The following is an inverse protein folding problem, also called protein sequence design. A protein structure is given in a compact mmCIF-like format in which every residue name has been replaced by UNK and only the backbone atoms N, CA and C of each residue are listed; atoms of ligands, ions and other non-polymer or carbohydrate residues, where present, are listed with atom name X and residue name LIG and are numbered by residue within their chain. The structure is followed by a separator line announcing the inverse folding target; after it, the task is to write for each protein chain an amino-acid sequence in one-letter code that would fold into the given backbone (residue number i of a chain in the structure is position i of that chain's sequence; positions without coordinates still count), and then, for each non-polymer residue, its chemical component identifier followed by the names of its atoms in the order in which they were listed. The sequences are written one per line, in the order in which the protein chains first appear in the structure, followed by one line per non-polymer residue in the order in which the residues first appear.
data_IF_521460180123
#
_entry.id   IF_521460180123
#
_cell.length_a   1.000
_cell.length_b   1.000
_cell.length_c   1.000
_cell.angle_alpha   90.00
_cell.angle_beta   90.00
_cell.angle_gamma   90.00
#
_symmetry.space_group_name_H-M   'P 1'
#
loop_
_entity.id
_entity.type
_entity.pdbx_description
1 polymer ?
#
# COMPACT_ATOMS: atom_id res chain seq x y z
N UNK A 1 9.12 -26.60 -10.71
CA UNK A 1 8.67 -25.87 -9.45
C UNK A 1 9.85 -25.28 -8.53
N UNK A 2 10.26 -24.21 -7.98
CA UNK A 2 11.36 -23.54 -7.84
C UNK A 2 11.81 -24.36 -6.59
N UNK A 3 13.08 -24.86 -6.35
CA UNK A 3 13.79 -26.04 -5.73
C UNK A 3 14.54 -24.61 -5.00
N UNK A 4 14.52 -23.16 -5.15
CA UNK A 4 15.28 -22.13 -4.56
C UNK A 4 14.36 -21.01 -3.89
N UNK A 5 13.55 -21.87 -2.87
CA UNK A 5 12.58 -21.23 -2.23
C UNK A 5 12.92 -20.59 -0.73
N UNK A 6 13.80 -19.26 -0.33
CA UNK A 6 13.98 -19.12 0.82
C UNK A 6 13.29 -19.02 1.70
N UNK A 7 13.23 -19.67 3.08
CA UNK A 7 12.26 -19.86 4.03
C UNK A 7 12.58 -19.49 5.19
N UNK A 8 12.03 -18.43 5.91
CA UNK A 8 12.23 -18.14 7.27
C UNK A 8 11.53 -18.98 8.10
N UNK A 9 12.07 -19.96 9.21
CA UNK A 9 11.49 -20.42 10.28
C UNK A 9 12.03 -19.74 11.46
N UNK A 10 11.10 -19.12 12.28
CA UNK A 10 10.81 -18.84 13.68
C UNK A 10 10.08 -19.47 14.89
N UNK A 11 10.73 -19.73 15.94
CA UNK A 11 9.82 -20.53 16.92
C UNK A 11 10.56 -20.41 17.89
N UNK A 12 9.86 -21.06 19.49
CA UNK A 12 11.46 -20.65 20.45
C UNK A 12 11.40 -22.19 20.98
N UNK A 13 10.87 -23.46 20.48
CA UNK A 13 11.00 -24.52 21.02
C UNK A 13 11.66 -25.46 20.02
N UNK A 14 13.13 -25.34 20.47
CA UNK A 14 13.78 -26.72 19.36
C UNK A 14 13.36 -27.72 19.05
N UNK A 15 12.27 -28.49 19.25
CA UNK A 15 11.65 -29.74 18.97
C UNK A 15 11.03 -29.32 17.70
N UNK A 16 10.16 -27.95 18.33
CA UNK A 16 9.11 -27.73 16.85
C UNK A 16 10.61 -27.52 15.76
N UNK A 17 11.08 -26.68 15.83
CA UNK A 17 11.76 -26.45 14.10
C UNK A 17 12.72 -27.45 13.90
N UNK A 18 13.38 -28.51 14.75
CA UNK A 18 13.87 -30.04 14.07
C UNK A 18 12.59 -30.82 13.29
N UNK A 19 11.32 -30.56 14.12
CA UNK A 19 10.29 -31.03 13.36
C UNK A 19 9.75 -31.05 11.89
N UNK A 20 10.04 -29.17 11.93
CA UNK A 20 9.63 -28.60 10.55
C UNK A 20 10.86 -29.00 9.20
N UNK A 21 12.26 -29.16 9.85
CA UNK A 21 13.09 -28.78 8.81
C UNK A 21 12.85 -30.55 8.54
N UNK A 22 13.00 -31.59 9.36
CA UNK A 22 12.43 -32.52 8.67
C UNK A 22 11.17 -32.97 7.58
N UNK A 23 10.37 -31.94 7.95
CA UNK A 23 9.14 -31.81 7.24
C UNK A 23 9.37 -31.39 5.63
N UNK A 24 10.27 -30.31 6.02
CA UNK A 24 10.72 -29.51 4.55
C UNK A 24 11.72 -30.18 4.01
N UNK A 25 12.57 -30.84 4.33
CA UNK A 25 13.84 -31.84 3.50
C UNK A 25 12.45 -32.69 2.97
N UNK A 26 11.90 -33.71 3.47
CA UNK A 26 10.78 -34.53 3.16
C UNK A 26 10.21 -34.01 1.80
N UNK A 27 9.65 -32.56 1.66
CA UNK A 27 9.16 -31.85 0.61
C UNK A 27 9.79 -31.24 -0.72
N UNK A 28 11.48 -31.68 -0.22
CA UNK A 28 12.89 -31.42 -1.13
C UNK A 28 13.05 -29.50 -1.00
N UNK A 29 12.47 -28.99 0.03
CA UNK A 29 12.71 -27.97 0.05
C UNK A 29 14.08 -28.14 1.26
N UNK A 30 14.84 -27.15 0.71
CA UNK A 30 16.44 -27.41 1.15
C UNK A 30 17.05 -25.96 1.64
N UNK A 31 16.12 -24.82 0.85
CA UNK A 31 16.58 -23.58 1.69
C UNK A 31 15.70 -22.69 2.51
N UNK A 32 16.50 -23.33 3.94
CA UNK A 32 15.57 -22.54 5.17
C UNK A 32 16.49 -21.97 6.28
N UNK A 33 16.41 -20.89 6.86
CA UNK A 33 17.09 -20.43 7.72
C UNK A 33 16.68 -20.64 8.89
N UNK A 34 16.85 -20.68 9.84
CA UNK A 34 16.02 -20.38 11.65
C UNK A 34 16.62 -19.57 11.74
N UNK A 35 15.58 -18.35 13.12
CA UNK A 35 15.97 -17.91 13.66
C UNK A 35 15.33 -17.54 14.56
N UNK A 36 15.84 -16.82 15.47
CA UNK A 36 15.49 -16.15 17.08
C UNK A 36 14.04 -15.44 17.09
N UNK A 37 13.29 -15.94 18.13
CA UNK A 37 12.02 -14.89 18.22
C UNK A 37 12.71 -13.12 18.36
N UNK A 38 12.28 -12.34 18.01
CA UNK A 38 12.91 -11.07 17.85
C UNK A 38 14.12 -10.62 17.37
N UNK A 39 14.07 -11.52 16.06
CA UNK A 39 15.05 -10.95 15.15
C UNK A 39 15.13 -9.52 14.17
N UNK A 40 16.77 -8.69 14.43
CA UNK A 40 16.45 -7.47 13.36
C UNK A 40 16.26 -7.46 11.97
N UNK A 41 15.89 -6.20 12.08
CA UNK A 41 15.53 -5.75 10.51
C UNK A 41 16.64 -6.34 9.38
N UNK A 42 18.08 -6.18 9.71
CA UNK A 42 19.82 -6.55 9.13
C UNK A 42 19.42 -7.68 8.93
N UNK A 43 19.07 -8.51 9.96
CA UNK A 43 19.53 -10.03 10.14
C UNK A 43 18.57 -10.17 8.95
N UNK A 44 17.07 -10.08 9.06
CA UNK A 44 16.36 -10.39 7.77
C UNK A 44 16.93 -10.27 6.24
N UNK A 45 17.14 -8.90 6.25
CA UNK A 45 17.88 -8.41 5.19
C UNK A 45 19.05 -8.69 4.69
N UNK A 46 19.70 -9.88 5.29
CA UNK A 46 20.81 -10.69 5.12
C UNK A 46 20.38 -12.10 4.20
N UNK A 47 19.09 -12.64 4.86
CA UNK A 47 19.09 -13.47 4.95
C UNK A 47 17.52 -13.13 3.80
N UNK A 48 17.36 -12.75 3.01
CA UNK A 48 15.81 -12.43 2.54
C UNK A 48 14.90 -13.20 2.14
N UNK A 49 14.48 -13.67 2.80
CA UNK A 49 13.16 -14.88 3.06
C UNK A 49 12.05 -14.40 1.84
N UNK A 50 11.53 -15.26 0.82
CA UNK A 50 10.18 -15.37 0.32
C UNK A 50 8.90 -15.34 1.15
N UNK A 51 9.25 -16.47 2.28
CA UNK A 51 8.33 -16.73 3.23
C UNK A 51 8.53 -17.20 4.35
N UNK A 52 7.36 -16.35 4.98
CA UNK A 52 8.21 -17.02 6.96
C UNK A 52 7.01 -18.16 7.57
N UNK A 53 7.74 -18.96 8.29
CA UNK A 53 6.97 -19.97 9.00
C UNK A 53 7.19 -19.46 10.24
N UNK A 54 5.94 -19.18 10.97
CA UNK A 54 5.75 -18.41 12.64
C UNK A 54 5.76 -19.97 13.66
N UNK A 55 5.92 -20.55 13.89
CA UNK A 55 5.60 -22.00 14.92
C UNK A 55 4.75 -21.40 15.52
N UNK A 56 4.04 -22.66 16.67
CA UNK A 56 3.04 -22.74 17.84
C UNK A 56 3.45 -21.90 18.94
N UNK A 57 5.13 -21.92 19.36
CA UNK A 57 4.99 -22.09 20.82
C UNK A 57 5.58 -20.70 20.98
N UNK A 58 4.87 -19.85 20.07
CA UNK A 58 5.30 -18.10 20.11
C UNK A 58 4.26 -17.56 21.05
N UNK A 59 4.25 -16.91 21.80
CA UNK A 59 3.04 -15.62 22.69
C UNK A 59 2.47 -14.84 21.11
N UNK A 60 1.62 -14.47 21.38
CA UNK A 60 1.09 -14.19 20.41
C UNK A 60 1.63 -12.42 20.25
N UNK A 61 1.91 -11.96 21.40
CA UNK A 61 2.32 -10.57 21.52
C UNK A 61 4.42 -11.01 20.16
N UNK A 62 4.78 -11.40 20.63
CA UNK A 62 6.20 -12.16 20.01
C UNK A 62 5.85 -12.21 18.46
N UNK A 63 4.88 -13.16 18.52
CA UNK A 63 4.34 -13.57 17.17
C UNK A 63 4.11 -12.33 16.14
N UNK A 64 3.19 -11.25 16.36
CA UNK A 64 2.64 -10.28 16.14
C UNK A 64 3.87 -9.00 15.79
N UNK A 65 4.77 -8.97 16.83
CA UNK A 65 5.87 -8.34 16.61
C UNK A 65 6.90 -8.69 14.82
N UNK A 66 7.26 -10.25 15.20
CA UNK A 66 7.55 -10.58 14.06
C UNK A 66 6.83 -10.36 12.99
N UNK A 67 5.72 -10.62 12.97
CA UNK A 67 4.98 -10.22 11.54
C UNK A 67 4.93 -8.68 11.29
N UNK A 68 5.15 -7.86 12.63
CA UNK A 68 5.27 -6.64 11.72
C UNK A 68 6.38 -6.40 11.00
N UNK A 69 7.92 -6.99 11.85
CA UNK A 69 9.11 -6.39 10.80
C UNK A 69 9.21 -7.47 9.98
N UNK A 70 8.56 -8.32 9.67
CA UNK A 70 8.84 -9.08 8.37
C UNK A 70 7.96 -8.20 7.10
N UNK A 71 6.56 -7.36 7.66
CA UNK A 71 6.19 -6.87 6.74
C UNK A 71 6.32 -5.14 6.43
N UNK A 72 7.50 -5.31 7.78
CA UNK A 72 8.11 -3.69 6.81
C UNK A 72 9.13 -3.96 6.05
N UNK A 73 10.11 -5.23 6.00
CA UNK A 73 10.96 -5.36 4.88
C UNK A 73 10.15 -5.94 3.47
N UNK A 74 9.48 -6.79 3.46
CA UNK A 74 8.01 -7.32 2.12
C UNK A 74 6.75 -7.10 2.31
N UNK A 75 6.09 -6.11 2.51
CA UNK A 75 4.57 -6.29 2.68
C UNK A 75 3.65 -7.76 2.05
N UNK A 76 4.32 -7.78 1.06
CA UNK A 76 3.63 -9.00 0.32
C UNK A 76 4.10 -10.34 1.00
N UNK A 77 5.40 -10.49 2.04
CA UNK A 77 5.42 -11.71 2.31
C UNK A 77 4.49 -12.44 2.77
N UNK A 78 4.01 -13.88 2.56
CA UNK A 78 3.42 -14.47 2.88
C UNK A 78 4.03 -15.39 4.38
N UNK A 79 2.92 -15.81 5.15
CA UNK A 79 3.31 -15.58 6.62
C UNK A 79 2.33 -16.59 6.81
N UNK A 80 2.98 -17.68 7.40
CA UNK A 80 2.22 -18.82 7.39
C UNK A 80 2.44 -18.93 9.35
N UNK A 81 0.96 -18.83 10.10
CA UNK A 81 1.47 -18.67 11.49
C UNK A 81 0.16 -19.57 12.19
N UNK A 82 0.32 -19.88 13.43
CA UNK A 82 -0.45 -20.66 14.13
C UNK A 82 -1.85 -19.74 15.26
N UNK A 83 -1.70 -18.50 14.67
CA UNK A 83 -2.28 -17.54 15.35
C UNK A 83 -4.11 -18.02 15.08
N UNK A 84 -4.92 -18.17 16.12
CA UNK A 84 -6.00 -18.63 16.58
C UNK A 84 -6.93 -17.47 15.88
N UNK A 85 -6.58 -16.24 15.52
CA UNK A 85 -7.69 -15.66 14.33
C UNK A 85 -7.67 -16.03 12.79
N UNK A 86 -6.14 -16.41 12.76
CA UNK A 86 -6.16 -16.57 11.33
C UNK A 86 -6.28 -18.01 11.01
N UNK A 87 -6.64 -18.67 11.91
CA UNK A 87 -6.66 -20.63 12.05
C UNK A 87 -8.64 -20.67 12.06
N UNK A 88 -8.88 -19.44 13.24
CA UNK A 88 -10.15 -19.69 12.69
C UNK A 88 -11.29 -18.87 12.44
N UNK A 89 -11.21 -17.88 11.87
CA UNK A 89 -11.93 -16.77 11.06
C UNK A 89 -11.79 -16.59 10.31
N UNK A 90 -10.44 -16.49 9.34
CA UNK A 90 -10.00 -16.63 7.92
C UNK A 90 -9.55 -15.32 7.82
N UNK A 91 -10.06 -14.36 8.73
CA UNK A 91 -9.64 -12.68 9.11
C UNK A 91 -9.43 -12.81 9.96
N UNK A 92 -7.96 -11.93 10.26
CA UNK A 92 -7.56 -11.36 11.74
C UNK A 92 -7.56 -10.44 11.80
N UNK A 93 -8.54 -10.38 13.45
CA UNK A 93 -9.20 -9.24 13.53
C UNK A 93 -7.98 -8.78 14.50
N UNK A 94 -7.09 -9.62 14.86
CA UNK A 94 -5.30 -9.04 15.94
C UNK A 94 -4.14 -8.81 14.57
N UNK A 95 -4.71 -9.43 13.56
CA UNK A 95 -3.17 -8.93 12.71
C UNK A 95 -3.43 -8.89 11.64
N UNK A 96 -3.77 -7.67 11.30
CA UNK A 96 -4.22 -6.38 10.20
C UNK A 96 -3.23 -6.12 8.74
N UNK A 97 -2.79 -7.84 8.54
CA UNK A 97 -1.34 -7.79 7.48
C UNK A 97 -2.45 -8.99 6.62
N UNK A 98 -2.16 -8.81 5.19
CA UNK A 98 -2.61 -9.53 4.29
C UNK A 98 -1.34 -10.60 4.01
N UNK A 99 -1.84 -12.07 3.35
CA UNK A 99 -1.17 -13.08 3.13
C UNK A 99 -0.15 -13.92 4.60
N UNK A 100 -1.50 -13.45 5.54
CA UNK A 100 -1.49 -14.36 6.45
C UNK A 100 -1.85 -15.95 6.13
N UNK A 101 -1.50 -16.75 6.55
CA UNK A 101 -2.08 -18.02 6.42
C UNK A 101 -1.58 -19.10 7.95
N UNK A 102 -2.82 -19.86 7.48
CA UNK A 102 -3.36 -20.66 8.82
C UNK A 102 -2.20 -21.82 8.81
N UNK A 103 -1.37 -22.11 9.92
CA UNK A 103 -0.46 -22.96 10.13
C UNK A 103 -0.81 -23.87 11.49
N UNK A 104 -1.44 -24.94 11.34
CA UNK A 104 -1.68 -25.53 12.62
C UNK A 104 -0.88 -27.08 13.02
N UNK A 105 -0.06 -26.96 14.19
CA UNK A 105 0.78 -28.52 14.30
C UNK A 105 0.10 -29.47 14.00
N UNK A 106 0.80 -30.22 13.62
CA UNK A 106 0.70 -31.54 13.39
C UNK A 106 0.19 -31.87 11.70
N UNK A 107 -0.14 -31.03 10.76
CA UNK A 107 -0.30 -30.81 9.79
C UNK A 107 0.56 -31.69 8.69
N UNK A 108 0.00 -32.75 8.03
CA UNK A 108 0.91 -33.54 7.31
C UNK A 108 1.25 -32.94 6.20
N UNK A 109 2.68 -33.02 5.39
CA UNK A 109 3.39 -32.78 4.78
C UNK A 109 2.87 -32.20 3.51
N UNK A 110 2.24 -32.90 3.03
CA UNK A 110 1.62 -32.87 1.68
C UNK A 110 0.51 -31.34 1.71
N UNK A 111 -0.10 -31.20 3.01
CA UNK A 111 -0.77 -30.14 3.35
C UNK A 111 -0.03 -28.72 3.85
N UNK A 112 0.93 -28.97 4.16
CA UNK A 112 2.05 -27.38 4.64
C UNK A 112 2.33 -27.78 2.89
N UNK A 113 3.06 -28.41 1.80
CA UNK A 113 3.05 -27.95 0.79
C UNK A 113 2.11 -27.05 -0.16
N UNK A 114 0.77 -27.64 0.08
CA UNK A 114 -0.72 -26.88 -0.57
C UNK A 114 -0.19 -25.63 0.08
N UNK A 115 -0.81 -25.54 1.57
CA UNK A 115 -0.14 -24.02 2.06
C UNK A 115 0.45 -23.22 1.85
N UNK A 116 1.82 -23.46 1.07
CA UNK A 116 2.89 -22.75 0.71
C UNK A 116 2.95 -22.43 -0.35
N UNK A 117 2.56 -23.14 -1.90
CA UNK A 117 2.08 -23.01 -2.71
C UNK A 117 0.79 -22.00 -3.13
N UNK A 118 -0.33 -22.34 -2.50
CA UNK A 118 -1.25 -21.02 -2.57
C UNK A 118 -1.08 -19.80 -1.67
N UNK A 119 -0.04 -20.09 -0.45
CA UNK A 119 0.41 -18.29 -0.16
C UNK A 119 1.53 -17.94 -0.93
N UNK A 120 2.54 -18.59 -2.02
CA UNK A 120 3.29 -17.86 -2.81
C UNK A 120 1.88 -17.10 -4.00
N UNK A 121 1.30 -17.72 -4.44
CA UNK A 121 0.19 -17.97 -5.61
C UNK A 121 -0.75 -16.72 -5.36
N UNK A 122 -0.60 -16.07 -3.59
CA UNK A 122 -1.32 -15.22 -3.54
C UNK A 122 -0.37 -14.20 -3.20
N UNK A 123 1.01 -14.18 -2.71
CA UNK A 123 2.00 -13.15 -2.88
C UNK A 123 1.85 -13.05 -4.16
N UNK A 124 1.63 -13.38 -5.14
CA UNK A 124 2.07 -13.08 -6.77
C UNK A 124 0.57 -12.37 -6.80
N UNK A 125 -0.38 -12.46 -6.89
CA UNK A 125 -1.97 -11.65 -7.07
C UNK A 125 -1.29 -10.24 -5.68
N UNK A 126 -1.16 -10.03 -4.79
CA UNK A 126 -0.92 -9.23 -3.78
C UNK A 126 0.72 -8.12 -5.03
N UNK A 127 0.92 -8.56 -5.05
CA UNK A 127 1.89 -7.52 -5.77
C UNK A 127 1.59 -7.12 -6.86
N UNK A 128 0.53 -7.29 -7.71
CA UNK A 128 -0.55 -6.64 -8.37
C UNK A 128 -1.23 -5.68 -7.75
N UNK A 129 -1.49 -5.74 -6.66
CA UNK A 129 -2.46 -4.62 -5.78
C UNK A 129 -1.80 -4.18 -4.51
N UNK A 130 -0.12 -3.71 -4.88
CA UNK A 130 0.42 -2.60 -3.84
C UNK A 130 -0.07 -2.24 -2.80
N UNK A 131 -1.05 -1.75 -2.25
CA UNK A 131 -1.12 -0.75 -1.31
C UNK A 131 -2.33 -0.64 0.04
N UNK A 132 -3.15 -1.82 -0.24
CA UNK A 132 -3.84 -1.51 1.00
C UNK A 132 -3.78 -1.97 2.16
N UNK A 133 -2.00 -2.53 2.53
CA UNK A 133 -1.88 -3.62 3.23
C UNK A 133 -0.69 -2.25 3.92
N UNK A 134 -0.76 -1.45 4.23
CA UNK A 134 -0.10 0.17 4.52
C UNK A 134 -1.14 0.34 6.12
N UNK A 135 -2.36 0.45 5.80
CA UNK A 135 -3.17 1.52 6.69
C UNK A 135 -2.79 0.43 8.43
N UNK A 136 -2.54 0.56 9.12
CA UNK A 136 -2.08 0.08 10.16
C UNK A 136 -3.17 0.15 11.31
N UNK A 137 -3.71 -0.58 12.36
CA UNK A 137 -4.37 0.03 13.70
C UNK A 137 -5.74 -0.80 13.62
N UNK A 138 -6.22 -1.10 14.76
CA UNK A 138 -7.10 -1.75 15.18
C UNK A 138 -8.21 -1.28 16.17
N UNK A 139 -7.92 0.08 16.87
CA UNK A 139 -9.19 1.16 17.12
C UNK A 139 -10.33 0.88 16.23
N UNK A 140 -11.75 1.39 16.59
CA UNK A 140 -12.54 1.16 15.94
C UNK A 140 -12.57 2.40 15.32
N UNK A 141 -12.00 3.58 14.94
CA UNK A 141 -11.91 4.51 14.31
C UNK A 141 -11.20 3.98 13.06
N UNK A 142 -10.38 3.33 13.03
CA UNK A 142 -9.36 2.91 12.00
C UNK A 142 -10.26 1.91 11.39
N UNK A 143 -10.99 0.84 11.58
CA UNK A 143 -11.88 -0.50 11.05
C UNK A 143 -13.33 0.53 10.57
N UNK A 144 -13.81 1.83 10.93
CA UNK A 144 -14.31 2.48 10.43
C UNK A 144 -14.13 3.19 9.07
N UNK A 145 -12.90 3.86 9.00
CA UNK A 145 -12.04 4.37 7.94
C UNK A 145 -11.59 3.30 6.84
N UNK A 146 -11.42 2.29 7.44
CA UNK A 146 -11.19 1.17 6.08
C UNK A 146 -12.43 0.54 5.43
N UNK A 147 -13.65 0.30 6.16
CA UNK A 147 -14.84 0.54 5.56
C UNK A 147 -15.31 1.22 4.87
N UNK A 148 -15.15 2.99 5.34
CA UNK A 148 -15.20 4.35 3.80
C UNK A 148 -14.85 3.75 3.19
N UNK A 149 -13.45 3.65 2.97
CA UNK A 149 -12.59 3.10 1.74
C UNK A 149 -12.88 2.51 0.82
N UNK A 150 -13.51 1.43 1.16
CA UNK A 150 -14.11 0.08 0.52
C UNK A 150 -15.12 0.64 -0.17
N UNK A 151 -16.06 1.94 0.70
CA UNK A 151 -17.68 2.11 -0.24
C UNK A 151 -17.37 3.31 -1.18
N UNK A 152 -16.11 4.06 -1.16
CA UNK A 152 -15.69 4.87 -1.79
C UNK A 152 -14.69 4.51 -3.34
N UNK A 153 -13.97 3.09 -3.36
CA UNK A 153 -12.69 3.07 -3.85
C UNK A 153 -13.25 2.90 -5.16
N UNK A 154 -14.43 1.93 -5.79
CA UNK A 154 -15.03 1.73 -7.01
C UNK A 154 -15.49 2.86 -7.57
N UNK A 155 -16.24 3.89 -6.80
CA UNK A 155 -16.73 4.84 -7.37
C UNK A 155 -15.96 6.13 -7.81
N UNK A 156 -16.47 6.56 -9.07
CA UNK A 156 -15.68 8.19 -9.39
C UNK A 156 -16.61 9.38 -9.39
N UNK A 157 -15.79 9.57 -8.11
CA UNK A 157 -16.13 10.49 -7.27
C UNK A 157 -15.06 11.23 -6.63
N UNK A 158 -14.95 12.62 -5.94
CA UNK A 158 -14.08 13.16 -5.65
C UNK A 158 -14.02 12.42 -4.06
N UNK A 159 -12.80 12.82 -3.75
CA UNK A 159 -12.98 12.17 -2.58
C UNK A 159 -12.11 13.22 -1.17
N UNK A 160 -12.56 13.58 -0.08
CA UNK A 160 -11.74 14.51 0.75
C UNK A 160 -11.30 13.92 2.11
N UNK A 161 -9.63 14.00 2.27
CA UNK A 161 -9.41 13.19 3.39
C UNK A 161 -8.69 14.35 4.13
N UNK A 162 -9.65 14.24 5.55
CA UNK A 162 -9.05 15.59 6.68
C UNK A 162 -8.55 14.64 7.92
N UNK A 163 -7.98 15.69 8.32
CA UNK A 163 -6.87 15.10 9.19
C UNK A 163 -5.56 15.75 9.96
N UNK A 164 -5.22 15.24 10.97
CA UNK A 164 -3.90 16.06 11.72
C UNK A 164 -2.83 15.93 10.75
N UNK A 165 -1.41 16.91 10.80
CA UNK A 165 -0.07 15.87 10.03
C UNK A 165 0.38 14.68 10.82
N UNK A 166 0.84 13.71 9.89
CA UNK A 166 1.58 12.61 10.15
C UNK A 166 0.43 11.51 10.31
N UNK A 167 -0.83 11.78 10.18
CA UNK A 167 -2.08 10.82 10.24
C UNK A 167 -2.44 9.91 9.31
N UNK A 168 -1.42 9.60 8.41
CA UNK A 168 -1.13 8.35 6.94
C UNK A 168 -2.55 8.99 6.32
N UNK A 169 -2.85 10.40 5.69
CA UNK A 169 -3.87 10.76 4.83
C UNK A 169 -3.35 10.29 3.69
N UNK A 170 -1.96 10.24 3.09
CA UNK A 170 -1.37 9.70 1.90
C UNK A 170 -1.95 8.19 1.45
N UNK A 171 -1.60 7.08 2.64
CA UNK A 171 -2.32 5.73 2.62
C UNK A 171 -3.33 5.59 2.34
N UNK A 172 -4.66 6.36 3.04
CA UNK A 172 -5.54 6.50 2.28
C UNK A 172 -6.14 6.56 1.24
N UNK A 173 -5.37 7.56 0.75
CA UNK A 173 -5.27 8.02 -0.52
C UNK A 173 -5.16 6.93 -1.79
N UNK A 174 -3.59 6.68 -1.30
CA UNK A 174 -3.39 5.42 -2.25
C UNK A 174 -4.13 4.24 -1.73
N UNK A 175 -5.03 3.77 -0.61
CA UNK A 175 -6.09 2.97 -0.21
C UNK A 175 -7.35 3.10 -1.58
N UNK A 176 -7.86 4.24 -1.64
CA UNK A 176 -8.62 4.61 -2.43
C UNK A 176 -8.96 4.16 -4.18
N UNK A 177 -7.34 4.50 -4.89
CA UNK A 177 -6.61 4.54 -5.72
C UNK A 177 -6.42 2.96 -6.38
N UNK A 178 -6.10 2.40 -5.07
CA UNK A 178 -5.38 0.82 -5.91
C UNK A 178 -6.46 0.42 -5.67
N UNK A 179 -8.01 0.68 -4.98
CA UNK A 179 -9.01 0.05 -4.98
C UNK A 179 -10.30 0.20 -5.88
N UNK A 180 -9.89 1.17 -6.69
CA UNK A 180 -10.34 1.76 -7.58
C UNK A 180 -10.81 0.95 -9.23
N UNK A 181 -11.91 1.19 -9.65
CA UNK A 181 -11.61 0.84 -11.07
C UNK A 181 -10.06 1.32 -11.92
N UNK A 182 -9.72 2.58 -11.72
CA UNK A 182 -8.83 3.32 -12.14
C UNK A 182 -7.59 2.85 -11.70
N UNK A 183 -7.47 1.80 -10.89
CA UNK A 183 -6.13 1.11 -10.22
C UNK A 183 -4.48 0.87 -11.28
N UNK A 184 -5.38 0.68 -12.71
CA UNK A 184 -4.33 0.23 -13.23
C UNK A 184 -4.18 1.82 -14.17
N UNK A 185 -4.41 2.78 -13.90
CA UNK A 185 -3.92 4.24 -14.36
C UNK A 185 -3.03 4.72 -13.57
N UNK A 186 -2.39 5.98 -13.68
CA UNK A 186 -1.13 6.30 -12.71
C UNK A 186 -2.18 6.94 -11.87
N UNK A 187 -1.24 7.01 -10.48
CA UNK A 187 -1.50 7.81 -9.06
C UNK A 187 -0.67 8.86 -8.99
N UNK A 188 -1.19 10.14 -9.91
CA UNK A 188 -0.05 11.35 -9.41
C UNK A 188 0.11 12.19 -7.93
N UNK A 189 0.94 12.42 -7.59
CA UNK A 189 0.67 13.10 -6.14
C UNK A 189 1.15 14.67 -6.86
N UNK A 190 0.84 15.32 -5.64
CA UNK A 190 1.09 17.17 -5.91
C UNK A 190 0.82 17.59 -4.48
N UNK A 191 2.00 18.11 -3.98
CA UNK A 191 2.09 18.51 -2.40
C UNK A 191 1.98 20.10 -2.67
N UNK A 192 0.60 21.09 -2.26
CA UNK A 192 0.40 22.29 -2.19
C UNK A 192 1.48 22.89 -1.51
N UNK A 193 1.74 22.74 -0.35
CA UNK A 193 2.36 22.66 0.50
C UNK A 193 3.71 23.11 0.68
N UNK A 194 4.37 21.79 -0.45
CA UNK A 194 5.77 21.78 -0.85
C UNK A 194 6.48 22.50 -1.92
N UNK A 195 5.42 23.07 -2.71
CA UNK A 195 5.78 23.78 -3.76
C UNK A 195 5.86 25.35 -3.80
N UNK A 196 6.57 26.57 -4.23
CA UNK A 196 6.31 27.45 -4.24
C UNK A 196 5.31 27.70 -5.25
N UNK A 197 4.32 28.56 -4.54
CA UNK A 197 2.81 29.52 -5.04
C UNK A 197 3.08 29.99 -6.70
N UNK A 198 4.33 30.33 -6.99
CA UNK A 198 5.13 30.84 -8.37
C UNK A 198 4.75 29.46 -9.56
N UNK A 199 5.52 28.82 -8.91
CA UNK A 199 5.60 27.22 -9.31
C UNK A 199 4.37 26.25 -9.74
N UNK A 200 3.20 26.17 -8.70
CA UNK A 200 2.55 25.32 -8.61
C UNK A 200 1.65 25.27 -9.99
N UNK A 201 1.05 26.64 -9.70
CA UNK A 201 0.60 26.51 -11.48
C UNK A 201 0.64 25.99 -12.49
N UNK A 202 2.15 26.23 -12.71
CA UNK A 202 2.60 25.37 -13.80
C UNK A 202 2.84 23.92 -13.14
N UNK A 203 3.32 23.30 -12.41
CA UNK A 203 3.58 22.21 -11.95
C UNK A 203 2.28 21.28 -11.64
N UNK A 204 1.00 21.88 -11.90
CA UNK A 204 -0.60 21.57 -11.91
C UNK A 204 -1.07 21.48 -13.56
N UNK A 205 -1.01 22.17 -14.39
CA UNK A 205 -1.69 22.90 -15.45
C UNK A 205 -0.63 22.36 -16.66
N UNK A 206 0.78 22.30 -16.26
CA UNK A 206 1.55 22.77 -17.18
C UNK A 206 2.07 23.89 -18.03
N UNK A 207 2.39 23.62 -19.00
CA UNK A 207 3.01 24.84 -19.65
C UNK A 207 3.20 25.13 -21.43
N UNK A 208 2.82 25.91 -22.09
CA UNK A 208 3.68 25.53 -23.79
C UNK A 208 4.71 26.76 -23.53
N UNK A 209 5.70 26.50 -24.66
CA UNK A 209 7.02 27.21 -25.12
C UNK A 209 6.60 28.78 -25.47
N UNK A 210 7.54 29.61 -24.29
CA UNK A 210 6.91 30.85 -24.52
C UNK A 210 5.59 31.33 -23.84
N UNK A 211 5.02 30.67 -22.80
CA UNK A 211 3.91 31.39 -21.82
C UNK A 211 4.48 32.06 -21.00
N UNK A 212 5.95 32.02 -20.31
CA UNK A 212 6.65 33.19 -19.30
C UNK A 212 7.58 33.06 -20.02
N UNK A 213 8.62 33.69 -19.13
CA UNK A 213 10.27 34.16 -19.56
C UNK A 213 10.49 32.76 -18.58
N UNK A 214 11.54 31.89 -19.55
CA UNK A 214 12.39 31.06 -19.02
C UNK A 214 11.62 29.63 -19.50
N UNK A 215 10.55 30.04 -20.40
CA UNK A 215 9.02 28.96 -20.59
C UNK A 215 9.73 28.41 -22.18
N UNK A 216 11.11 27.56 -21.91
CA UNK A 216 12.34 27.01 -23.36
C UNK A 216 11.31 25.62 -24.19
N UNK A 217 10.64 25.10 -23.53
CA UNK A 217 9.99 24.12 -24.01
C UNK A 217 8.56 23.73 -23.45
N UNK A 218 7.78 22.51 -24.40
CA UNK A 218 6.66 22.68 -23.54
C UNK A 218 6.82 21.68 -22.65
N UNK A 219 5.65 21.61 -21.37
CA UNK A 219 5.96 20.67 -20.17
C UNK A 219 4.83 20.34 -19.55
N UNK A 220 4.01 18.95 -19.57
CA UNK A 220 2.73 18.56 -19.29
C UNK A 220 2.93 18.30 -17.70
N UNK A 221 1.63 18.84 -17.32
CA UNK A 221 0.87 19.02 -15.82
C UNK A 221 0.80 18.04 -15.18
N UNK A 222 0.58 17.69 -13.76
CA UNK A 222 0.44 16.52 -13.00
C UNK A 222 -1.36 16.02 -13.40
N UNK A 223 -1.86 17.46 -13.96
CA UNK A 223 -3.46 16.65 -14.13
C UNK A 223 -3.02 15.93 -15.10
N UNK A 224 -2.13 16.75 -16.23
CA UNK A 224 -2.68 15.49 -17.62
C UNK A 224 -2.12 14.12 -17.27
N UNK A 225 -0.66 14.23 -16.16
CA UNK A 225 0.22 13.13 -16.02
C UNK A 225 -1.19 12.16 -15.39
N UNK A 226 -2.13 12.55 -14.72
CA UNK A 226 -3.28 11.71 -14.19
C UNK A 226 -4.04 11.15 -14.74
N UNK A 227 -4.50 11.66 -16.05
CA UNK A 227 -5.31 10.89 -17.08
C UNK A 227 -5.50 9.91 -17.16
N UNK A 228 -6.60 8.72 -16.91
CA UNK A 228 -7.00 7.34 -16.47
C UNK A 228 -6.75 7.17 -15.17
N UNK A 229 -6.49 7.53 -14.12
CA UNK A 229 -5.68 7.25 -13.02
C UNK A 229 -6.63 8.58 -12.13
N UNK A 230 -5.61 8.91 -11.02
CA UNK A 230 -6.07 9.56 -9.82
C UNK A 230 -4.96 10.67 -9.46
N UNK A 231 -5.90 11.70 -9.31
CA UNK A 231 -4.62 13.05 -9.07
C UNK A 231 -5.02 13.47 -7.54
N UNK A 232 -3.78 12.78 -6.48
CA UNK A 232 -4.01 12.98 -5.39
C UNK A 232 -3.61 14.40 -5.08
N UNK A 233 -3.87 15.54 -4.05
CA UNK A 233 -3.77 16.70 -3.66
C UNK A 233 -3.69 16.85 -2.78
N UNK A 234 -2.45 16.71 -1.65
CA UNK A 234 -2.20 16.93 -0.41
C UNK A 234 -1.67 18.16 0.22
N UNK A 235 -2.28 18.71 1.36
CA UNK A 235 -2.79 20.08 1.82
C UNK A 235 -3.08 21.17 0.91
N UNK A 236 -4.05 20.12 0.31
CA UNK A 236 -5.71 21.25 -0.60
C UNK A 236 -5.66 22.42 0.06
N UNK A 237 -5.86 22.88 0.78
CA UNK A 237 -5.85 24.27 1.92
C UNK A 237 -4.58 25.17 1.67
N UNK A 238 -3.96 24.88 0.79
CA UNK A 238 -2.99 25.85 0.25
C UNK A 238 -2.26 26.11 -1.32
N UNK A 239 -3.82 25.87 -1.43
CA UNK A 239 -3.97 26.44 -2.92
C UNK A 239 -4.53 27.60 -2.77
N UNK A 240 -3.43 28.51 -4.11
CA UNK A 240 -4.09 30.18 -4.03
C UNK A 240 -5.20 30.16 -4.83
N UNK A 241 -6.10 30.88 -4.50
CA UNK A 241 -7.24 31.77 -5.06
C UNK A 241 -6.96 31.21 -6.53
N UNK A 242 -6.68 31.65 -7.27
CA UNK A 242 -6.05 31.91 -8.66
C UNK A 242 -6.34 30.52 -9.13
N UNK A 243 -5.45 29.40 -8.75
CA UNK A 243 -5.63 28.10 -9.38
C UNK A 243 -6.97 27.15 -8.63
N UNK A 244 -7.35 27.32 -7.38
CA UNK A 244 -9.07 27.20 -6.67
C UNK A 244 -10.02 27.45 -7.74
N UNK A 245 -10.40 28.61 -8.44
CA UNK A 245 -10.94 28.64 -9.47
C UNK A 245 -10.66 28.11 -10.88
N UNK A 246 -9.34 27.65 -11.38
CA UNK A 246 -9.17 27.03 -12.43
C UNK A 246 -9.50 25.55 -11.58
N UNK A 247 -9.22 24.63 -10.86
CA UNK A 247 -9.42 23.50 -10.27
C UNK A 247 -11.10 22.99 -10.16
N UNK A 248 -11.86 24.03 -10.17
CA UNK A 248 -13.27 24.09 -10.28
C UNK A 248 -13.57 24.25 -11.45
N UNK A 249 -13.10 24.74 -12.55
CA UNK A 249 -12.99 24.72 -13.94
C UNK A 249 -13.07 23.10 -14.49
N UNK A 250 -11.92 22.57 -14.11
CA UNK A 250 -11.36 21.24 -14.52
C UNK A 250 -12.04 20.48 -13.58
N UNK A 251 -13.04 20.57 -12.61
CA UNK A 251 -14.08 19.70 -12.02
C UNK A 251 -15.08 19.68 -12.91
N UNK A 252 -15.37 20.73 -13.20
CA UNK A 252 -16.87 21.16 -13.56
C UNK A 252 -17.05 20.49 -15.15
N UNK A 253 -15.85 21.39 -16.37
CA UNK A 253 -15.78 21.10 -17.59
C UNK A 253 -15.46 19.83 -17.57
N UNK A 254 -14.39 19.04 -16.72
CA UNK A 254 -13.51 17.74 -17.27
C UNK A 254 -12.85 18.07 -18.62
N UNK A 255 -12.25 19.41 -18.19
CA UNK A 255 -11.32 20.50 -19.21
C UNK A 255 -10.21 20.92 -18.72
N UNK A 256 -8.85 21.56 -19.08
CA UNK A 256 -8.45 22.39 -18.99
C UNK A 256 -7.45 23.11 -19.87
N UNK A 257 -6.88 23.99 -19.81
CA UNK A 257 -5.55 24.34 -20.72
C UNK A 257 -4.22 24.97 -19.88
N UNK A 258 -3.62 24.47 -20.68
CA UNK A 258 -2.41 24.72 -20.21
C UNK A 258 -1.91 26.29 -20.51
N UNK A 259 -0.87 26.43 -19.81
CA UNK A 259 -0.29 27.85 -19.44
C UNK A 259 0.02 28.52 -20.86
N UNK A 260 -0.39 29.53 -21.10
CA UNK A 260 -0.21 30.08 -22.56
C UNK A 260 -0.63 29.32 -23.91
N UNK A 261 -1.80 28.41 -23.86
CA UNK A 261 -2.17 27.48 -24.79
C UNK A 261 -3.59 27.80 -24.93
N UNK A 262 -4.43 27.88 -25.89
CA UNK A 262 -5.50 28.20 -26.65
C UNK A 262 -6.69 26.83 -26.87
N UNK A 263 -6.18 25.87 -26.38
CA UNK A 263 -7.25 24.88 -26.74
C UNK A 263 -7.36 23.94 -25.22
N UNK A 264 -8.59 23.56 -24.92
CA UNK A 264 -8.72 22.87 -23.86
C UNK A 264 -8.55 21.30 -23.87
N UNK A 265 -7.76 20.70 -23.22
CA UNK A 265 -7.71 19.48 -22.79
C UNK A 265 -8.24 18.65 -22.37
N UNK A 266 -9.49 17.59 -22.53
CA UNK A 266 -10.03 16.85 -21.92
C UNK A 266 -9.12 16.60 -21.12
N UNK A 267 -9.99 15.77 -19.77
CA UNK A 267 -9.17 14.88 -18.49
C UNK A 267 -10.06 14.37 -18.34
N UNK A 268 -9.77 12.77 -18.36
CA UNK A 268 -10.39 11.53 -16.92
C UNK A 268 -9.72 11.29 -16.06
N UNK A 269 -9.48 12.38 -14.80
CA UNK A 269 -8.74 11.59 -13.74
C UNK A 269 -9.82 12.41 -12.54
N UNK A 270 -9.76 10.97 -11.53
CA UNK A 270 -10.41 11.17 -10.11
C UNK A 270 -9.41 12.09 -9.48
N UNK A 271 -10.50 12.73 -8.60
CA UNK A 271 -9.66 13.91 -7.57
C UNK A 271 -10.02 13.02 -6.18
N UNK A 272 -8.66 13.05 -5.87
CA UNK A 272 -8.12 12.98 -4.04
C UNK A 272 -7.54 13.87 -3.39
N UNK A 273 -8.07 14.52 -2.73
CA UNK A 273 -7.51 16.12 -2.00
C UNK A 273 -7.12 15.30 -0.31
N UNK A 274 -6.79 16.15 0.28
CA UNK A 274 -5.81 15.46 2.19
C UNK A 274 -5.69 16.97 2.07
N UNK A 275 -6.12 17.47 3.83
CA UNK A 275 -5.92 18.78 4.31
C UNK A 275 -5.84 18.53 5.60
N UNK A 276 -4.73 19.00 6.49
CA UNK A 276 -4.82 19.23 8.12
C UNK A 276 -4.96 20.02 8.63
N UNK A 277 -6.04 21.48 7.61
CA UNK A 277 -6.48 22.78 7.86
C UNK A 277 -8.48 22.51 7.96
N UNK A 278 -8.73 23.46 8.75
CA UNK A 278 -10.03 23.55 8.53
C UNK A 278 -10.57 24.52 7.56
N UNK A 279 -11.26 24.00 6.40
CA UNK A 279 -12.00 24.50 5.52
C UNK A 279 -13.14 25.31 5.76
N UNK A 280 -13.55 25.68 6.69
CA UNK A 280 -14.84 26.02 6.84
C UNK A 280 -14.41 27.84 8.23
N UNK A 281 -13.04 28.18 8.18
CA UNK A 281 -13.04 29.01 8.65
C UNK A 281 -12.17 30.19 7.42
#
# INVERSE_FOLDING_TARGET
MKNDLNILIIDSDPSVIAGLEKSLNYLGLKHYHTAAPGIDIDQLNAISPELAILGPSLKTETCLKCIHTLKIIDPAIPVLTSLDDVCNNGVTINAPFEGLHCFLPGMKPDKILMTIEDSLRHKAECRSRPDFQLIIGQSQEIIRVRQQIRKVCDKDITVLITGETGTGKELIARSIHYHSSRSKGPLVKINCGAIPEELLESEVLGFQKGAFTGACKNKSGRLEMANGGTLFIDEIGSLPLSLQVKFLQVLEEKGFSRLGGTFDKAIDARIVAATNSDLTK
#
